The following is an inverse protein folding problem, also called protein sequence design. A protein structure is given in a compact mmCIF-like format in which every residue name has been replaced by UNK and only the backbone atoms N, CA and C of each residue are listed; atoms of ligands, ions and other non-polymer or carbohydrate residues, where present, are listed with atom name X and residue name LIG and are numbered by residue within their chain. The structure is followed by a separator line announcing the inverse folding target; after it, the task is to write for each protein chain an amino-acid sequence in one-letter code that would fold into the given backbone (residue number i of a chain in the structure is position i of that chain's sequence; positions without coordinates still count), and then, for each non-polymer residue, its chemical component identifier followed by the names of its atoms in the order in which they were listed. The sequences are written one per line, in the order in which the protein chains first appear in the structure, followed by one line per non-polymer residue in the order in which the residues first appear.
data_IF_996452914551
#
_entry.id   IF_996452914551
#
_cell.length_a   1.000
_cell.length_b   1.000
_cell.length_c   1.000
_cell.angle_alpha   90.00
_cell.angle_beta   90.00
_cell.angle_gamma   90.00
#
_symmetry.space_group_name_H-M   'P 1'
#
loop_
_entity.id
_entity.type
_entity.pdbx_description
1 polymer ?
#
# COMPACT_ATOMS: atom_id res chain seq x y z
N UNK A 1 46.61 -20.15 -58.29
CA UNK A 1 46.20 -21.47 -57.60
C UNK A 1 46.42 -21.69 -56.60
N UNK A 2 45.96 -20.98 -55.34
CA UNK A 2 45.47 -21.58 -54.09
C UNK A 2 44.28 -20.62 -53.43
N UNK A 3 43.42 -21.48 -53.13
CA UNK A 3 42.00 -20.09 -52.29
C UNK A 3 41.88 -20.55 -50.87
N UNK A 4 42.24 -19.85 -49.98
CA UNK A 4 41.91 -20.08 -48.30
C UNK A 4 40.93 -19.37 -48.15
N UNK A 5 40.03 -18.61 -48.14
CA UNK A 5 38.96 -17.92 -47.05
C UNK A 5 39.86 -17.56 -45.62
N UNK A 6 39.68 -16.49 -45.24
CA UNK A 6 40.10 -16.06 -43.50
C UNK A 6 38.71 -16.04 -43.80
N UNK A 7 37.43 -16.98 -42.49
CA UNK A 7 37.11 -16.46 -41.66
C UNK A 7 37.43 -16.21 -40.07
N UNK A 8 37.47 -15.56 -39.70
CA UNK A 8 37.23 -14.89 -38.12
C UNK A 8 37.51 -13.41 -38.04
N UNK A 9 36.73 -12.62 -36.96
CA UNK A 9 35.45 -12.81 -36.10
C UNK A 9 35.78 -11.47 -35.80
N UNK A 10 34.06 -11.14 -36.22
CA UNK A 10 33.97 -10.03 -35.43
C UNK A 10 33.53 -10.49 -33.56
N UNK A 11 34.86 -9.78 -32.84
CA UNK A 11 35.02 -9.67 -31.92
C UNK A 11 34.05 -8.16 -31.59
N UNK A 12 32.96 -8.69 -31.32
CA UNK A 12 31.80 -8.25 -30.18
C UNK A 12 32.36 -7.92 -28.82
N UNK A 13 32.75 -6.61 -28.84
CA UNK A 13 32.88 -6.12 -27.87
C UNK A 13 31.84 -5.87 -26.99
N UNK A 14 32.21 -6.85 -25.76
CA UNK A 14 30.83 -7.28 -24.98
C UNK A 14 31.25 -5.78 -24.28
N UNK A 15 30.55 -5.30 -24.36
CA UNK A 15 29.87 -3.69 -23.57
C UNK A 15 29.84 -4.34 -22.12
N UNK A 16 30.94 -4.12 -21.10
CA UNK A 16 30.63 -4.53 -19.89
C UNK A 16 29.57 -3.98 -18.92
N UNK A 17 28.96 -5.30 -18.50
CA UNK A 17 27.44 -4.84 -18.15
C UNK A 17 27.75 -3.77 -16.87
N UNK A 18 26.92 -2.76 -16.63
CA UNK A 18 26.94 -1.73 -15.75
C UNK A 18 27.71 -1.92 -14.32
N UNK A 19 28.41 -2.14 -14.11
CA UNK A 19 29.01 -2.38 -12.45
C UNK A 19 28.77 -2.12 -11.65
N UNK A 20 27.91 -2.05 -10.51
CA UNK A 20 27.65 -0.90 -9.42
C UNK A 20 28.80 -1.11 -8.43
N UNK A 21 29.28 -0.25 -8.43
CA UNK A 21 30.28 0.19 -6.99
C UNK A 21 29.49 0.45 -5.87
N UNK A 22 29.91 -0.35 -5.18
CA UNK A 22 29.98 -0.36 -3.42
C UNK A 22 30.80 0.54 -2.58
N UNK A 23 30.77 1.79 -1.87
CA UNK A 23 31.73 2.36 -1.33
C UNK A 23 31.87 1.63 0.40
N UNK A 24 32.36 0.94 0.96
CA UNK A 24 32.46 0.70 2.57
C UNK A 24 33.36 1.69 3.29
N UNK A 25 32.78 2.47 4.12
CA UNK A 25 33.45 3.01 5.41
C UNK A 25 33.67 2.56 6.26
N UNK A 26 34.85 2.69 6.93
CA UNK A 26 35.16 2.08 8.03
C UNK A 26 34.77 2.82 9.66
N UNK A 27 34.85 2.53 10.93
CA UNK A 27 34.33 3.86 11.85
C UNK A 27 35.58 4.37 11.79
N UNK A 28 36.59 4.59 11.55
CA UNK A 28 37.59 5.87 11.18
C UNK A 28 37.25 6.58 10.14
N UNK A 29 36.25 6.43 8.97
CA UNK A 29 35.97 7.29 8.19
C UNK A 29 36.77 6.76 6.31
N UNK A 30 37.58 5.89 6.75
CA UNK A 30 38.60 5.42 5.57
C UNK A 30 37.57 4.58 4.44
N UNK A 31 37.39 5.08 3.49
CA UNK A 31 36.36 4.44 2.40
C UNK A 31 37.15 3.23 1.45
N UNK A 32 36.76 1.96 1.03
CA UNK A 32 37.28 0.88 0.16
C UNK A 32 35.93 0.79 -0.73
N UNK A 33 36.11 1.01 -1.87
CA UNK A 33 35.27 0.97 -2.94
C UNK A 33 35.22 -0.55 -3.66
N UNK A 34 34.44 -1.46 -3.95
CA UNK A 34 34.24 -1.94 -4.63
C UNK A 34 33.18 -2.73 -5.90
N UNK A 35 33.26 -3.71 -6.86
CA UNK A 35 32.30 -3.74 -7.80
C UNK A 35 31.50 -4.85 -7.25
N UNK A 36 30.20 -4.70 -7.44
CA UNK A 36 29.43 -6.25 -7.16
C UNK A 36 28.41 -5.55 -7.83
N UNK A 37 27.43 -6.75 -8.21
CA UNK A 37 26.13 -6.95 -8.68
C UNK A 37 25.06 -7.05 -7.73
N UNK A 38 25.17 -7.79 -6.42
CA UNK A 38 24.58 -7.48 -5.31
C UNK A 38 25.45 -7.41 -3.88
N UNK A 39 24.39 -7.35 -2.80
CA UNK A 39 24.81 -6.82 -1.60
C UNK A 39 24.28 -8.11 -0.61
N UNK A 40 24.90 -9.10 0.09
CA UNK A 40 24.12 -9.92 0.78
C UNK A 40 24.34 -9.40 2.36
N UNK A 41 23.36 -9.53 3.10
CA UNK A 41 23.72 -9.24 4.96
C UNK A 41 23.41 -10.14 5.53
N UNK A 42 24.24 -10.99 6.27
CA UNK A 42 23.74 -12.26 6.65
C UNK A 42 23.88 -12.14 8.44
N UNK A 43 23.02 -12.47 8.98
CA UNK A 43 22.37 -12.30 10.54
C UNK A 43 23.09 -13.35 11.43
N UNK A 44 23.20 -13.18 12.56
CA UNK A 44 23.77 -14.37 13.75
C UNK A 44 22.78 -15.34 13.99
N UNK A 45 21.44 -15.01 13.45
CA UNK A 45 20.52 -15.81 13.87
C UNK A 45 19.54 -16.80 12.33
N UNK A 46 20.84 -16.50 11.42
CA UNK A 46 21.09 -17.72 10.55
C UNK A 46 19.92 -16.74 9.34
N UNK A 47 19.77 -15.81 9.03
CA UNK A 47 18.65 -15.22 8.05
C UNK A 47 19.91 -14.27 7.44
N UNK A 48 19.38 -13.97 6.13
CA UNK A 48 19.94 -13.41 4.92
C UNK A 48 19.44 -12.07 3.93
N UNK A 49 19.78 -11.29 4.15
CA UNK A 49 19.08 -10.56 2.69
C UNK A 49 20.38 -10.16 2.03
N UNK A 50 19.11 -10.20 0.53
CA UNK A 50 20.24 -9.94 -0.60
C UNK A 50 19.34 -8.57 -1.04
N UNK A 51 20.42 -7.44 -1.63
CA UNK A 51 19.77 -6.82 -2.23
C UNK A 51 20.51 -7.31 -4.05
N UNK A 52 19.81 -6.96 -4.90
CA UNK A 52 20.36 -7.36 -6.41
C UNK A 52 20.52 -5.91 -7.01
N UNK A 53 21.93 -5.78 -7.47
CA UNK A 53 22.55 -3.97 -7.82
C UNK A 53 22.72 -4.17 -9.44
N UNK A 54 22.07 -5.31 -10.08
CA UNK A 54 22.42 -5.82 -11.15
C UNK A 54 22.17 -4.66 -12.57
N UNK A 55 21.01 -3.82 -12.40
CA UNK A 55 20.03 -2.94 -12.83
C UNK A 55 20.21 -1.56 -12.75
N UNK A 56 21.17 -1.15 -12.30
CA UNK A 56 21.85 0.33 -11.38
C UNK A 56 21.54 2.02 -12.74
N UNK A 57 21.43 0.82 -14.24
CA UNK A 57 21.37 2.55 -14.93
C UNK A 57 19.70 2.68 -15.02
N UNK A 58 19.78 3.70 -14.33
CA UNK A 58 18.63 4.84 -14.99
C UNK A 58 16.79 4.61 -14.57
N UNK A 59 16.83 3.76 -13.87
CA UNK A 59 15.57 3.54 -13.62
C UNK A 59 14.98 2.41 -12.86
N UNK A 60 16.25 1.94 -11.98
CA UNK A 60 16.38 0.61 -11.64
C UNK A 60 15.45 0.22 -10.02
N UNK A 61 14.95 -1.01 -10.30
CA UNK A 61 14.11 -1.72 -9.25
C UNK A 61 15.62 -2.65 -8.31
N UNK A 62 15.67 -2.24 -6.94
CA UNK A 62 16.43 -2.78 -6.34
C UNK A 62 15.22 -4.22 -5.69
N UNK A 63 15.50 -4.99 -6.11
CA UNK A 63 15.32 -6.62 -5.77
C UNK A 63 15.29 -7.00 -4.12
N UNK A 64 14.72 -7.08 -2.99
CA UNK A 64 15.38 -7.49 -1.43
C UNK A 64 14.56 -8.84 -1.45
N UNK A 65 15.41 -9.65 -0.88
CA UNK A 65 15.49 -11.30 -0.57
C UNK A 65 15.42 -11.64 0.49
N UNK A 66 14.71 -12.11 1.52
CA UNK A 66 14.80 -13.02 2.72
C UNK A 66 15.08 -14.32 2.70
N UNK A 67 15.96 -14.79 3.41
CA UNK A 67 16.33 -16.19 3.28
C UNK A 67 16.70 -16.96 4.51
N UNK A 68 16.42 -17.79 5.19
CA UNK A 68 16.47 -18.51 6.52
C UNK A 68 17.36 -19.88 6.04
N UNK A 69 18.62 -20.36 6.80
CA UNK A 69 19.36 -21.24 6.59
C UNK A 69 18.64 -22.37 7.46
N UNK A 70 17.75 -22.32 8.11
CA UNK A 70 16.60 -23.30 8.67
C UNK A 70 15.62 -23.54 8.12
N UNK A 71 15.16 -24.90 7.47
CA UNK A 71 14.16 -25.04 6.96
C UNK A 71 13.32 -25.06 7.19
N UNK A 72 13.36 -25.46 9.02
CA UNK A 72 11.73 -25.36 9.66
C UNK A 72 11.49 -23.58 9.93
N UNK A 73 12.17 -22.61 9.67
CA UNK A 73 11.95 -21.27 9.64
C UNK A 73 11.82 -20.19 8.03
N UNK A 74 11.39 -19.59 7.87
CA UNK A 74 11.06 -18.43 7.01
C UNK A 74 11.56 -17.25 7.14
N UNK A 75 11.99 -16.53 6.43
CA UNK A 75 12.56 -15.04 7.07
C UNK A 75 11.14 -14.15 6.03
N UNK A 76 10.91 -13.00 6.98
CA UNK A 76 9.95 -12.27 7.14
C UNK A 76 10.64 -10.79 6.73
N UNK A 77 9.92 -10.45 6.02
CA UNK A 77 10.53 -8.95 5.19
C UNK A 77 9.19 -7.63 5.96
N UNK A 78 9.68 -6.92 6.77
CA UNK A 78 8.23 -5.82 6.88
C UNK A 78 9.24 -4.88 6.95
N UNK A 79 8.74 -3.47 5.89
CA UNK A 79 9.10 -2.66 4.92
C UNK A 79 8.15 -1.71 5.98
N UNK A 80 8.83 -0.25 6.81
CA UNK A 80 8.49 0.85 7.06
C UNK A 80 9.13 1.72 6.29
N UNK A 81 8.32 3.15 5.56
CA UNK A 81 8.57 3.70 5.15
C UNK A 81 8.95 5.17 6.78
N UNK A 82 10.09 5.58 6.39
CA UNK A 82 10.58 6.13 7.32
C UNK A 82 11.05 7.61 6.08
N UNK A 83 10.69 9.29 7.22
CA UNK A 83 10.70 10.66 6.34
C UNK A 83 11.58 10.67 5.08
N UNK A 84 11.48 11.86 4.39
CA UNK A 84 12.07 12.37 2.76
C UNK A 84 13.42 11.77 2.73
N UNK A 85 13.30 10.04 1.89
CA UNK A 85 13.75 9.19 1.34
C UNK A 85 14.74 8.21 2.28
N UNK A 86 14.00 7.64 3.21
CA UNK A 86 14.80 6.18 4.16
C UNK A 86 13.69 5.47 3.91
N UNK A 87 13.82 4.00 3.97
CA UNK A 87 12.74 3.04 4.54
C UNK A 87 13.94 2.18 5.43
N UNK A 88 13.31 1.98 6.90
CA UNK A 88 13.17 1.15 7.59
C UNK A 88 12.91 -0.46 6.90
N UNK A 89 13.72 -1.44 7.04
CA UNK A 89 13.80 -2.81 6.76
C UNK A 89 13.73 -3.81 7.59
N UNK A 90 12.84 -4.22 8.14
CA UNK A 90 12.42 -5.06 9.13
C UNK A 90 12.94 -6.48 8.65
N UNK A 91 13.63 -6.95 9.42
CA UNK A 91 13.94 -8.65 8.89
C UNK A 91 13.42 -9.53 10.52
N UNK A 92 12.56 -10.25 10.04
CA UNK A 92 12.15 -11.19 10.86
C UNK A 92 12.62 -12.89 10.36
N UNK A 93 12.30 -14.08 11.04
CA UNK A 93 12.25 -15.28 11.44
C UNK A 93 10.46 -15.61 11.64
N UNK A 94 10.25 -16.45 11.43
CA UNK A 94 8.76 -17.30 12.11
C UNK A 94 9.08 -18.93 11.20
N UNK A 95 7.80 -19.64 12.00
CA UNK A 95 8.14 -20.72 11.60
C UNK A 95 7.41 -21.24 10.23
N UNK A 96 7.96 -21.86 9.48
CA UNK A 96 7.49 -22.17 8.01
C UNK A 96 6.45 -23.26 8.16
N UNK A 97 5.57 -22.47 7.30
CA UNK A 97 4.08 -23.39 7.33
C UNK A 97 4.38 -24.81 6.89
N UNK A 98 3.28 -25.79 7.90
CA UNK A 98 3.38 -26.88 7.27
C UNK A 98 3.31 -27.48 5.94
N UNK A 99 3.58 -28.53 5.57
CA UNK A 99 3.46 -28.86 4.00
C UNK A 99 1.88 -28.87 3.61
N UNK A 100 1.11 -28.55 2.79
CA UNK A 100 -0.15 -28.36 3.11
C UNK A 100 -0.81 -27.09 3.63
N UNK A 101 -0.32 -26.21 4.50
CA UNK A 101 -0.65 -24.90 4.21
C UNK A 101 0.26 -24.32 2.91
N UNK A 102 -0.56 -24.24 2.15
CA UNK A 102 -0.07 -23.48 0.80
C UNK A 102 1.32 -22.59 1.64
N UNK A 103 2.71 -22.36 0.62
CA UNK A 103 3.50 -21.26 0.05
C UNK A 103 2.68 -20.24 0.44
N UNK A 104 2.52 -19.28 1.07
CA UNK A 104 1.78 -18.07 1.19
C UNK A 104 2.34 -17.27 -0.31
N UNK A 105 1.81 -17.58 -1.56
CA UNK A 105 2.15 -16.81 -2.77
C UNK A 105 1.97 -15.43 -2.35
N UNK A 106 2.08 -14.72 -2.69
CA UNK A 106 2.23 -13.07 -2.88
C UNK A 106 0.98 -12.86 -3.57
N UNK A 107 -0.29 -13.14 -3.14
CA UNK A 107 -1.20 -12.80 -3.62
C UNK A 107 -1.88 -10.99 -4.05
N UNK A 108 -1.78 -10.62 -4.74
CA UNK A 108 -2.48 -9.22 -4.78
C UNK A 108 -3.64 -8.92 -3.82
N UNK A 109 -3.90 -8.05 -2.98
CA UNK A 109 -4.59 -7.89 -1.71
C UNK A 109 -6.33 -8.08 -2.70
N UNK A 110 -6.88 -9.48 -2.10
CA UNK A 110 -8.50 -9.35 -2.50
C UNK A 110 -9.54 -8.61 -2.16
N UNK A 111 -10.09 -7.49 -2.68
CA UNK A 111 -11.13 -6.73 -2.15
C UNK A 111 -12.79 -7.61 -1.75
N UNK A 112 -13.09 -8.26 -0.90
CA UNK A 112 -14.95 -8.64 -0.89
C UNK A 112 -15.13 -7.21 -0.53
N UNK A 113 -15.90 -6.58 -1.34
CA UNK A 113 -16.90 -5.56 -1.55
C UNK A 113 -17.49 -5.56 -1.38
N UNK A 114 -19.13 -5.43 -0.30
CA UNK A 114 -20.05 -5.02 -0.27
C UNK A 114 -20.52 -3.66 -0.35
N UNK A 115 -21.64 -3.21 -1.37
CA UNK A 115 -22.35 -2.09 -1.09
C UNK A 115 -23.83 -2.07 -0.67
N UNK A 116 -24.25 -1.43 0.42
CA UNK A 116 -25.64 -0.86 1.07
C UNK A 116 -26.10 0.46 1.17
N UNK A 117 -27.17 0.54 1.45
CA UNK A 117 -28.09 1.72 0.97
C UNK A 117 -28.98 1.82 2.32
N UNK A 118 -28.66 3.04 3.34
CA UNK A 118 -29.74 2.98 4.47
C UNK A 118 -31.52 3.33 4.07
N UNK A 119 -32.17 3.17 4.57
CA UNK A 119 -33.79 3.19 4.21
C UNK A 119 -34.18 4.80 3.62
N UNK A 120 -33.18 6.13 3.92
CA UNK A 120 -33.46 7.41 3.80
C UNK A 120 -33.07 7.73 2.42
N UNK A 121 -31.96 6.35 2.12
CA UNK A 121 -31.73 6.73 0.76
C UNK A 121 -32.74 6.46 -0.72
N UNK A 122 -33.20 7.30 -1.06
CA UNK A 122 -34.63 7.28 -2.18
C UNK A 122 -33.60 6.84 -3.39
N UNK A 123 -34.87 5.73 -4.22
CA UNK A 123 -34.33 5.07 -5.42
C UNK A 123 -33.63 5.61 -6.12
N UNK A 124 -34.17 7.20 -6.85
CA UNK A 124 -33.53 8.21 -7.53
C UNK A 124 -31.80 8.59 -6.87
N UNK A 125 -31.85 9.18 -6.04
CA UNK A 125 -30.87 9.19 -5.61
C UNK A 125 -29.62 7.78 -5.42
N UNK A 126 -29.99 6.57 -5.08
CA UNK A 126 -28.97 5.38 -5.65
C UNK A 126 -28.54 5.60 -6.66
N UNK A 127 -29.17 6.26 -8.14
CA UNK A 127 -28.56 6.45 -9.26
C UNK A 127 -27.69 7.03 -9.29
N UNK A 128 -27.32 8.35 -8.38
CA UNK A 128 -26.64 9.41 -8.42
C UNK A 128 -25.16 8.85 -7.77
N UNK A 129 -25.58 7.85 -6.91
CA UNK A 129 -24.21 7.33 -5.96
C UNK A 129 -23.38 6.63 -6.79
N UNK A 130 -21.70 6.58 -6.72
CA UNK A 130 -21.11 5.87 -7.13
C UNK A 130 -21.44 4.52 -6.81
N UNK A 131 -20.88 3.86 -8.13
CA UNK A 131 -21.32 2.21 -8.27
C UNK A 131 -20.28 1.14 -7.38
N UNK A 132 -20.51 -0.32 -7.54
CA UNK A 132 -19.45 -1.08 -6.60
C UNK A 132 -18.02 -1.17 -7.44
N UNK A 133 -18.42 -1.43 -8.57
CA UNK A 133 -17.71 -1.52 -9.52
C UNK A 133 -16.25 0.36 -9.50
N UNK A 134 -16.85 1.38 -9.75
CA UNK A 134 -16.32 2.48 -9.44
C UNK A 134 -15.76 2.87 -7.98
N UNK A 135 -16.50 2.17 -6.77
CA UNK A 135 -15.96 2.43 -5.65
C UNK A 135 -14.93 1.31 -5.25
N UNK A 136 -14.87 0.26 -5.74
CA UNK A 136 -13.74 -0.79 -5.97
C UNK A 136 -12.02 -0.18 -6.80
N UNK A 137 -12.85 0.83 -7.65
CA UNK A 137 -11.68 1.19 -8.39
C UNK A 137 -10.66 2.02 -7.63
N UNK A 138 -11.53 2.89 -6.68
CA UNK A 138 -10.62 4.29 -5.70
C UNK A 138 -10.70 3.48 -4.45
N UNK A 139 -11.31 2.41 -3.74
CA UNK A 139 -10.76 1.05 -2.52
C UNK A 139 -9.12 0.67 -3.28
N UNK A 140 -9.18 -0.14 -4.19
CA UNK A 140 -8.48 -0.78 -4.63
C UNK A 140 -6.63 -0.58 -4.46
N UNK A 141 -6.11 0.56 -4.61
CA UNK A 141 -4.96 1.39 -4.61
C UNK A 141 -4.71 1.55 -2.85
N UNK A 142 -5.68 1.58 -2.15
CA UNK A 142 -5.29 1.74 -0.88
C UNK A 142 -5.36 0.55 -0.40
N UNK A 143 -5.49 -0.56 -0.53
CA UNK A 143 -5.10 -1.93 0.26
C UNK A 143 -3.87 -2.44 0.41
N UNK A 144 -2.96 -2.83 1.23
CA UNK A 144 -1.96 -2.96 2.30
C UNK A 144 -1.98 -4.53 2.21
N UNK A 145 -3.20 -5.26 2.60
CA UNK A 145 -3.79 -6.73 2.97
C UNK A 145 -5.32 -6.32 1.97
N UNK A 146 -5.57 -8.06 2.26
CA UNK A 146 -6.90 -8.93 1.70
C UNK A 146 -7.91 -7.97 2.67
N UNK A 147 -9.37 -7.44 1.65
CA UNK A 147 -10.00 -6.74 2.76
C UNK A 147 -11.40 -7.05 2.26
N UNK A 148 -12.57 -7.42 3.59
CA UNK A 148 -13.75 -8.08 3.66
C UNK A 148 -14.30 -6.12 3.83
N UNK A 149 -14.92 -5.19 2.80
CA UNK A 149 -15.47 -4.16 3.22
C UNK A 149 -16.21 -3.80 2.63
N UNK A 150 -17.55 -3.17 3.76
CA UNK A 150 -19.23 -3.14 3.28
C UNK A 150 -19.05 -1.34 3.15
N UNK A 151 -19.51 -0.68 2.55
CA UNK A 151 -19.40 0.72 1.71
C UNK A 151 -21.10 0.77 2.01
N UNK A 152 -21.78 1.33 3.00
CA UNK A 152 -22.97 2.06 3.41
C UNK A 152 -23.58 3.43 2.83
N UNK A 153 -24.32 3.76 1.54
CA UNK A 153 -24.78 4.88 2.11
C UNK A 153 -25.99 5.24 2.80
N UNK A 154 -26.07 6.36 3.95
CA UNK A 154 -26.81 6.61 4.52
C UNK A 154 -27.43 7.95 4.63
N UNK A 155 -28.30 8.45 5.35
CA UNK A 155 -28.99 9.72 5.44
C UNK A 155 -28.80 9.78 6.40
N UNK A 156 -28.92 11.48 6.83
CA UNK A 156 -28.82 12.66 8.66
C UNK A 156 -28.98 11.84 9.42
N UNK A 157 -30.26 11.11 9.91
CA UNK A 157 -31.36 10.04 10.53
C UNK A 157 -30.00 9.21 11.25
N UNK A 158 -29.85 7.99 9.72
CA UNK A 158 -28.79 6.84 10.45
C UNK A 158 -27.83 7.85 10.89
N UNK A 159 -27.05 8.49 9.91
CA UNK A 159 -25.93 9.39 9.90
C UNK A 159 -25.41 9.49 11.34
N UNK A 160 -26.25 10.68 12.03
CA UNK A 160 -26.63 10.77 13.70
C UNK A 160 -26.25 9.84 14.35
N UNK A 161 -27.20 8.83 13.77
CA UNK A 161 -27.55 7.83 15.29
C UNK A 161 -26.43 6.93 15.39
N UNK A 162 -25.76 6.80 14.80
CA UNK A 162 -24.65 6.01 14.24
C UNK A 162 -23.44 6.64 15.07
N UNK A 163 -23.07 7.86 14.79
CA UNK A 163 -22.34 8.93 15.62
C UNK A 163 -22.27 9.18 16.48
N UNK A 164 -23.83 9.39 17.20
CA UNK A 164 -24.06 9.11 18.73
C UNK A 164 -23.84 8.07 19.21
N UNK A 165 -24.35 6.70 18.80
CA UNK A 165 -24.68 5.36 19.72
C UNK A 165 -22.63 5.51 19.67
N UNK A 166 -21.88 5.15 18.71
CA UNK A 166 -20.50 5.05 18.49
C UNK A 166 -19.23 5.83 18.73
N UNK A 167 -19.36 7.22 18.67
CA UNK A 167 -18.57 8.25 18.85
C UNK A 167 -19.11 9.33 20.06
N UNK A 168 -20.46 9.09 20.49
CA UNK A 168 -20.72 10.03 21.30
C UNK A 168 -20.54 11.09 20.67
N UNK A 169 -21.08 11.70 19.53
CA UNK A 169 -21.33 13.13 18.62
C UNK A 169 -22.46 13.18 17.78
N UNK A 170 -23.10 14.27 18.67
CA UNK A 170 -24.60 14.06 18.28
C UNK A 170 -24.91 15.51 16.78
N UNK A 171 -24.62 14.79 15.73
CA UNK A 171 -24.55 15.11 14.77
C UNK A 171 -24.17 14.25 13.50
N UNK A 172 -24.94 14.29 12.73
CA UNK A 172 -24.13 13.38 11.22
C UNK A 172 -22.92 13.74 10.71
N UNK A 173 -21.92 13.14 10.29
CA UNK A 173 -20.65 12.94 10.20
C UNK A 173 -20.69 12.77 8.44
N UNK A 174 -19.74 13.24 7.98
CA UNK A 174 -19.30 12.71 6.32
C UNK A 174 -18.98 11.09 6.26
N UNK A 175 -17.93 10.50 6.98
CA UNK A 175 -17.88 8.97 6.89
C UNK A 175 -17.93 8.62 8.80
N UNK A 176 -17.91 7.62 8.91
CA UNK A 176 -17.82 6.54 9.67
C UNK A 176 -16.89 5.27 9.56
N UNK A 177 -16.20 5.13 10.10
CA UNK A 177 -15.42 3.68 9.54
C UNK A 177 -15.22 2.72 11.12
N UNK A 178 -15.97 1.50 10.61
CA UNK A 178 -15.80 0.96 11.52
C UNK A 178 -15.14 -0.65 11.22
N UNK A 179 -13.47 -1.06 12.00
CA UNK A 179 -12.74 -1.94 11.92
C UNK A 179 -13.07 -2.68 12.84
N UNK A 180 -13.12 -4.05 12.39
CA UNK A 180 -13.50 -5.17 13.17
C UNK A 180 -12.36 -6.15 13.61
N UNK A 181 -12.43 -7.10 14.50
CA UNK A 181 -10.98 -7.93 14.34
C UNK A 181 -11.03 -8.63 12.88
N UNK A 182 -9.29 -8.54 12.28
CA UNK A 182 -9.45 -8.81 11.42
C UNK A 182 -9.46 -10.85 11.06
N UNK A 183 -9.46 -11.34 10.04
CA UNK A 183 -10.05 -12.75 10.09
C UNK A 183 -8.15 -13.33 10.49
N UNK A 184 -8.27 -15.12 10.76
CA UNK A 184 -7.04 -15.67 11.07
C UNK A 184 -5.90 -15.46 9.73
N UNK A 185 -6.51 -15.18 8.76
CA UNK A 185 -5.17 -14.85 7.84
C UNK A 185 -4.86 -13.41 7.34
N UNK A 186 -5.47 -12.78 8.38
CA UNK A 186 -4.90 -10.96 8.41
C UNK A 186 -6.05 -10.59 7.28
N UNK A 187 -7.01 -10.80 7.00
CA UNK A 187 -7.96 -10.02 6.23
C UNK A 187 -8.64 -9.15 6.92
N UNK A 188 -8.26 -7.70 6.94
CA UNK A 188 -8.92 -6.44 7.19
C UNK A 188 -11.02 -6.58 7.31
N UNK A 189 -11.09 -6.41 8.12
CA UNK A 189 -13.21 -6.51 8.16
C UNK A 189 -13.47 -4.92 8.61
N UNK A 190 -14.01 -4.39 7.99
CA UNK A 190 -14.37 -3.39 8.56
C UNK A 190 -16.16 -2.90 7.67
N UNK A 191 -16.60 -1.60 7.86
CA UNK A 191 -17.68 -1.01 7.16
C UNK A 191 -17.45 0.33 7.19
N UNK A 192 -17.59 0.89 6.13
CA UNK A 192 -17.68 2.88 5.89
C UNK A 192 -18.48 3.11 5.74
N UNK A 193 -19.13 3.80 6.87
CA UNK A 193 -20.41 4.38 6.75
C UNK A 193 -20.40 6.00 5.68
N UNK A 194 -21.14 6.30 4.77
CA UNK A 194 -21.40 8.37 4.32
C UNK A 194 -22.33 8.55 4.11
N UNK A 195 -22.74 9.09 4.74
CA UNK A 195 -23.67 10.41 4.88
C UNK A 195 -23.70 11.42 4.08
N UNK A 196 -24.55 10.70 2.57
CA UNK A 196 -24.79 11.72 1.32
C UNK A 196 -24.49 13.32 1.43
N UNK A 197 -25.97 13.67 2.24
CA UNK A 197 -26.15 15.02 2.27
C UNK A 197 -24.78 15.89 3.01
N UNK A 198 -24.03 15.14 3.54
CA UNK A 198 -23.15 15.72 4.78
C UNK A 198 -21.82 15.95 3.57
N UNK A 199 -21.76 14.46 2.95
CA UNK A 199 -20.89 14.39 1.51
C UNK A 199 -20.81 15.47 0.31
N UNK A 200 -22.10 15.78 -0.02
CA UNK A 200 -22.83 16.41 -0.76
C UNK A 200 -22.41 18.01 -0.72
N UNK A 201 -23.21 18.69 0.78
CA UNK A 201 -22.28 19.55 1.15
C UNK A 201 -21.35 20.10 1.34
N UNK A 202 -20.76 19.03 1.84
CA UNK A 202 -18.97 19.41 2.15
C UNK A 202 -18.30 19.78 0.87
N UNK A 203 -18.82 18.73 -0.08
CA UNK A 203 -17.84 18.93 -1.87
C UNK A 203 -18.51 20.40 -2.30
N UNK A 204 -20.15 20.65 -2.23
CA UNK A 204 -20.63 22.09 -2.76
C UNK A 204 -19.94 23.05 -2.03
N UNK A 205 -19.98 23.33 -0.94
CA UNK A 205 -18.78 24.15 0.11
C UNK A 205 -17.24 24.57 0.14
N UNK A 206 -16.64 23.61 -0.40
CA UNK A 206 -15.16 23.70 -0.52
C UNK A 206 -15.06 23.61 -2.39
N UNK A 207 -15.90 23.66 -2.78
CA UNK A 207 -15.96 23.64 -4.00
C UNK A 207 -15.07 22.47 -5.09
N UNK A 208 -15.39 21.62 -4.39
CA UNK A 208 -15.01 19.74 -4.76
C UNK A 208 -15.73 19.34 -5.87
N UNK A 209 -15.21 17.96 -6.72
CA UNK A 209 -16.40 17.38 -7.56
C UNK A 209 -16.40 16.06 -6.48
N UNK A 210 -17.96 15.95 -6.63
CA UNK A 210 -18.72 15.45 -6.29
C UNK A 210 -18.20 14.03 -5.95
N UNK A 211 -17.69 13.58 -6.92
CA UNK A 211 -16.61 12.02 -7.07
C UNK A 211 -15.25 11.39 -6.33
N UNK A 212 -14.26 13.12 -6.28
CA UNK A 212 -13.46 13.31 -5.81
C UNK A 212 -13.98 13.04 -3.83
N UNK A 213 -14.93 14.17 -3.48
CA UNK A 213 -15.10 13.63 -2.17
C UNK A 213 -15.26 12.27 -1.78
N UNK A 214 -16.19 11.99 -2.55
CA UNK A 214 -16.63 10.38 -2.53
C UNK A 214 -15.32 9.15 -2.31
N UNK A 215 -14.10 9.54 -3.47
CA UNK A 215 -12.73 8.99 -3.31
C UNK A 215 -12.09 9.14 -2.32
N UNK A 216 -12.32 10.44 -2.21
CA UNK A 216 -11.17 10.91 -0.78
C UNK A 216 -11.66 9.77 0.54
N UNK A 217 -13.03 9.99 1.11
CA UNK A 217 -13.56 9.71 1.98
C UNK A 217 -13.30 8.03 2.19
N UNK A 218 -13.42 7.21 0.63
CA UNK A 218 -13.37 6.23 0.89
C UNK A 218 -12.19 5.82 1.07
N UNK A 219 -11.09 6.37 0.45
CA UNK A 219 -9.67 6.12 0.60
C UNK A 219 -9.30 6.54 2.07
N UNK A 220 -9.87 7.55 2.68
CA UNK A 220 -9.48 7.83 4.19
C UNK A 220 -10.03 6.51 5.24
N UNK A 221 -11.28 5.94 4.62
CA UNK A 221 -12.27 5.26 5.72
C UNK A 221 -11.34 3.71 5.33
N UNK A 222 -10.85 3.34 4.33
CA UNK A 222 -10.46 2.42 3.66
C UNK A 222 -8.54 2.40 4.92
N UNK A 223 -8.04 3.07 4.98
CA UNK A 223 -6.79 3.80 5.71
C UNK A 223 -7.08 3.56 7.00
N UNK A 224 -8.51 4.03 7.98
CA UNK A 224 -8.52 3.70 9.00
C UNK A 224 -9.35 2.51 9.39
N UNK A 225 -9.56 1.67 8.33
CA UNK A 225 -9.97 0.21 8.58
C UNK A 225 -8.18 -0.72 8.74
N UNK A 226 -7.53 -0.11 8.00
CA UNK A 226 -5.97 -0.67 8.36
C UNK A 226 -5.10 -0.43 9.15
N UNK A 227 -5.63 0.77 10.14
CA UNK A 227 -4.97 1.00 11.67
C UNK A 227 -4.41 2.56 11.03
N UNK A 228 -4.09 2.89 10.39
CA UNK A 228 -3.90 3.98 9.96
C UNK A 228 -4.75 5.50 11.15
N UNK A 229 -4.29 6.31 11.66
CA UNK A 229 -4.71 6.74 12.12
C UNK A 229 -4.47 8.57 12.06
N UNK A 230 -5.88 10.03 12.15
CA UNK A 230 -4.61 11.10 12.24
C UNK A 230 -5.14 11.91 13.46
N UNK A 231 -5.52 10.99 14.54
CA UNK A 231 -6.33 12.33 15.69
C UNK A 231 -5.30 11.66 16.74
N UNK A 232 -4.29 10.78 16.73
CA UNK A 232 -3.19 10.61 17.66
C UNK A 232 -2.27 11.51 17.92
N UNK A 233 -1.25 11.54 16.87
CA UNK A 233 -0.23 12.66 16.16
C UNK A 233 -0.37 13.35 15.50
N UNK A 234 0.47 14.55 15.34
CA UNK A 234 1.01 15.32 13.58
C UNK A 234 1.59 14.29 13.05
N UNK A 235 2.33 13.28 13.24
CA UNK A 235 3.47 12.55 12.68
C UNK A 235 2.19 11.25 11.59
N UNK A 236 1.16 10.90 12.86
CA UNK A 236 0.69 9.86 11.98
C UNK A 236 -0.30 10.97 11.24
N UNK A 237 -0.65 11.71 11.28
CA UNK A 237 -1.66 12.29 10.83
C UNK A 237 -0.97 12.66 9.43
N UNK A 238 0.62 13.26 9.23
CA UNK A 238 1.27 13.77 7.85
C UNK A 238 1.43 12.15 7.08
N UNK A 239 1.65 11.06 7.75
CA UNK A 239 1.72 9.83 7.10
C UNK A 239 0.12 9.52 6.48
N UNK A 240 -0.77 9.29 6.87
CA UNK A 240 -1.86 9.08 6.26
C UNK A 240 -2.38 10.43 5.61
N UNK A 241 -2.01 11.69 5.62
CA UNK A 241 -2.49 12.73 4.83
C UNK A 241 -1.78 12.52 3.15
N UNK A 242 -0.26 12.05 3.49
CA UNK A 242 0.72 11.53 2.19
C UNK A 242 0.29 10.47 1.16
N UNK A 243 -0.35 9.48 2.33
CA UNK A 243 -0.94 8.71 1.62
C UNK A 243 -2.24 8.63 0.44
N UNK A 244 -3.10 9.67 1.66
CA UNK A 244 -4.62 9.88 0.62
C UNK A 244 -4.23 11.07 -0.66
N UNK A 245 -3.12 11.56 -0.48
CA UNK A 245 -2.70 12.61 -1.78
C UNK A 245 -2.03 11.85 -2.80
N UNK A 246 -1.22 10.74 -2.46
CA UNK A 246 -0.70 9.96 -3.55
C UNK A 246 -1.99 8.63 -4.41
N UNK A 247 -2.71 8.12 -3.35
CA UNK A 247 -3.76 7.53 -4.22
C UNK A 247 -4.44 8.25 -5.14
N UNK A 248 -5.05 9.70 -4.33
CA UNK A 248 -6.11 10.28 -5.19
C UNK A 248 -5.26 10.70 -6.31
N UNK A 249 -4.13 11.01 -6.28
CA UNK A 249 -3.30 11.72 -7.28
C UNK A 249 -3.04 10.20 -8.63
N UNK A 250 -3.38 9.18 -7.93
CA UNK A 250 -3.29 8.06 -9.39
C UNK A 250 -4.63 7.82 -9.51
N UNK A 251 -5.54 8.10 -8.89
CA UNK A 251 -6.60 7.90 -9.53
C UNK A 251 -7.33 9.39 -10.35
N UNK A 252 -6.72 10.14 -11.09
CA UNK A 252 -6.97 11.35 -11.67
C UNK A 252 -7.84 12.30 -10.66
N UNK A 253 -7.42 12.29 -9.49
CA UNK A 253 -8.38 13.39 -8.58
C UNK A 253 -7.49 14.29 -7.73
N UNK A 254 -7.60 15.48 -7.79
CA UNK A 254 -7.11 17.16 -7.33
C UNK A 254 -6.55 16.44 -5.66
N UNK A 255 -5.61 17.05 -5.22
CA UNK A 255 -4.67 16.75 -3.50
C UNK A 255 -6.33 17.28 -2.64
N UNK A 256 -6.79 16.31 -1.78
CA UNK A 256 -7.90 17.27 -0.84
C UNK A 256 -7.73 17.99 -0.07
N UNK A 257 -6.56 18.43 0.43
CA UNK A 257 -6.15 19.38 1.02
C UNK A 257 -6.13 20.54 0.71
N UNK A 258 -6.22 21.31 -0.65
CA UNK A 258 -5.93 22.38 -1.54
C UNK A 258 -7.15 22.82 -1.94
#
# INVERSE_FOLDING_TARGET
MKSSRSRQSGRAQSAASPSTRVSLFDAKGKARTVNAQGLRIDFPDGRSLMFDLSGSSGDAAVAIVAQHNDSAMRAKLAVQPEHYDSITLHVGAEPAPREGEGDGEFREPELDLSVQYGDEIAPDVRKTLPKRKLIAEWIEPALFSSAQLTVRFVGEEEGRTLNAGYRHKDYPTNVLTFAYDPAPDGTVIGDLVLCCPVVEKEAQEQGKPLDAHYAHLLVHGVLHAQGYDHETSDEDAAEMEALEVDILAKLGFPNPYR
#
